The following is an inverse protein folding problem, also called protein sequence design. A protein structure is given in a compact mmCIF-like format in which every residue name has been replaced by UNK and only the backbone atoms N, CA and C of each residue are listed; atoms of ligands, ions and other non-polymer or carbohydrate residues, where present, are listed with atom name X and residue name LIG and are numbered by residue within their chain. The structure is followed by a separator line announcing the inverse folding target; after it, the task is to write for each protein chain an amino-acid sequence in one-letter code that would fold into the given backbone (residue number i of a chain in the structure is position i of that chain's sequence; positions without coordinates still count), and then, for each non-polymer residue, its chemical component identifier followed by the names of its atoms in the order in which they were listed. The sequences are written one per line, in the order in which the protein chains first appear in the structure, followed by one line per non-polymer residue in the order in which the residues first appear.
data_IF_904533980053
#
_entry.id   IF_904533980053
#
_cell.length_a   1.000
_cell.length_b   1.000
_cell.length_c   1.000
_cell.angle_alpha   90.00
_cell.angle_beta   90.00
_cell.angle_gamma   90.00
#
_symmetry.space_group_name_H-M   'P 1'
#
loop_
_entity.id
_entity.type
_entity.pdbx_description
1 polymer ?
#
# COMPACT_ATOMS: atom_id res chain seq x y z
N UNK A 1 11.77 16.75 -12.39
CA UNK A 1 12.88 15.35 -12.62
C UNK A 1 12.84 14.04 -12.35
N UNK A 2 12.80 13.00 -13.46
CA UNK A 2 12.54 11.62 -12.85
C UNK A 2 13.07 10.82 -12.15
N UNK A 3 13.97 11.27 -11.08
CA UNK A 3 14.53 10.90 -10.07
C UNK A 3 14.43 11.55 -8.82
N UNK A 4 12.88 12.40 -9.13
CA UNK A 4 12.83 13.04 -7.43
C UNK A 4 12.23 12.24 -6.71
N UNK A 5 11.86 11.26 -6.83
CA UNK A 5 11.69 10.10 -5.58
C UNK A 5 12.86 9.40 -5.11
N UNK A 6 14.22 9.08 -6.15
CA UNK A 6 15.21 8.26 -5.21
C UNK A 6 15.63 9.41 -4.33
N UNK A 7 15.40 10.79 -4.64
CA UNK A 7 16.00 11.91 -4.19
C UNK A 7 15.97 12.04 -2.93
N UNK A 8 14.59 11.81 -2.92
CA UNK A 8 13.64 12.10 -1.59
C UNK A 8 13.79 10.75 -0.81
N UNK A 9 14.04 9.82 -1.06
CA UNK A 9 14.32 8.56 -0.18
C UNK A 9 15.72 8.76 0.37
N UNK A 10 16.97 9.15 -0.43
CA UNK A 10 17.95 9.38 -0.19
C UNK A 10 18.03 10.32 1.16
N UNK A 11 17.44 11.39 0.87
CA UNK A 11 17.12 12.32 2.24
C UNK A 11 16.42 11.72 3.57
N UNK A 12 15.19 10.78 3.21
CA UNK A 12 14.69 10.14 4.17
C UNK A 12 15.59 9.36 4.86
N UNK A 13 17.01 8.29 4.34
CA UNK A 13 17.37 7.36 4.57
C UNK A 13 18.24 8.11 5.63
N UNK A 14 19.22 9.81 5.07
CA UNK A 14 20.06 10.39 5.72
C UNK A 14 19.33 11.13 7.09
N UNK A 15 18.33 11.11 6.92
CA UNK A 15 17.97 11.66 8.48
C UNK A 15 16.59 10.51 9.35
N UNK A 16 16.76 9.18 8.98
CA UNK A 16 16.60 7.84 9.81
C UNK A 16 15.03 8.33 9.41
N UNK A 17 14.53 8.70 8.66
CA UNK A 17 13.00 8.85 8.52
C UNK A 17 12.38 7.29 7.96
N UNK A 18 11.38 7.02 8.10
CA UNK A 18 10.31 5.97 7.07
C UNK A 18 10.00 6.78 6.21
N UNK A 19 9.99 6.33 5.17
CA UNK A 19 9.66 6.55 3.59
C UNK A 19 8.67 6.16 3.11
N UNK A 20 7.18 6.35 2.82
CA UNK A 20 6.20 5.65 2.86
C UNK A 20 5.45 6.38 1.21
N UNK A 21 5.99 5.63 0.17
CA UNK A 21 5.96 5.97 -1.28
C UNK A 21 4.59 5.47 -2.04
N UNK A 22 3.72 6.18 -2.43
CA UNK A 22 2.57 5.89 -3.63
C UNK A 22 2.81 6.82 -4.86
N UNK A 23 3.13 6.71 -5.38
CA UNK A 23 2.82 7.22 -7.11
C UNK A 23 2.84 6.11 -8.15
N UNK A 24 2.55 6.63 -9.29
CA UNK A 24 2.50 6.11 -10.53
C UNK A 24 3.00 6.37 -12.03
N UNK A 25 2.85 5.51 -13.09
CA UNK A 25 3.15 5.57 -14.16
C UNK A 25 5.12 5.82 -14.12
N UNK A 26 5.58 6.42 -14.60
CA UNK A 26 7.05 6.38 -15.34
C UNK A 26 7.85 7.20 -13.96
N UNK A 27 7.00 8.20 -12.94
CA UNK A 27 7.80 8.38 -11.76
C UNK A 27 7.67 6.93 -10.85
N UNK A 28 6.76 6.12 -10.49
CA UNK A 28 6.57 4.70 -10.05
C UNK A 28 8.28 3.94 -10.78
N UNK A 29 7.95 3.97 -11.87
CA UNK A 29 9.11 2.56 -12.76
C UNK A 29 10.48 3.21 -11.95
N UNK A 30 10.89 4.36 -12.11
CA UNK A 30 11.73 4.91 -11.59
C UNK A 30 12.22 4.67 -10.17
N UNK A 31 11.05 4.83 -9.25
CA UNK A 31 11.01 4.81 -7.98
C UNK A 31 11.52 3.25 -7.10
N UNK A 32 10.88 2.36 -8.71
CA UNK A 32 11.10 0.82 -8.31
C UNK A 32 12.45 0.31 -8.59
N UNK A 33 13.69 1.47 -9.24
CA UNK A 33 14.89 0.76 -9.65
C UNK A 33 15.75 0.99 -8.57
N UNK A 34 15.02 1.37 -7.40
CA UNK A 34 15.76 1.58 -6.37
C UNK A 34 15.58 2.99 -5.04
N UNK A 35 14.71 3.40 -5.17
CA UNK A 35 14.45 4.63 -4.14
C UNK A 35 14.47 4.28 -2.74
N UNK A 36 14.67 2.81 -2.77
CA UNK A 36 14.47 2.95 -1.23
C UNK A 36 13.80 2.98 -0.47
N UNK A 37 12.22 3.43 -0.86
CA UNK A 37 11.48 3.36 -0.05
C UNK A 37 11.13 1.88 1.18
N UNK A 38 10.32 2.77 2.59
CA UNK A 38 10.49 2.23 3.06
C UNK A 38 9.41 1.26 3.31
N UNK A 39 7.95 1.79 2.55
CA UNK A 39 7.11 0.82 1.82
C UNK A 39 6.47 1.58 0.72
N UNK A 40 6.34 0.69 -0.03
CA UNK A 40 5.54 0.98 -1.18
C UNK A 40 3.98 0.69 -1.43
N UNK A 41 3.36 1.21 -2.30
CA UNK A 41 1.85 0.69 -2.37
C UNK A 41 1.70 0.90 -3.66
N UNK A 42 1.40 -0.21 -4.35
CA UNK A 42 1.32 -0.53 -5.66
C UNK A 42 0.03 -0.52 -5.75
N UNK A 43 -0.89 -0.92 -6.93
CA UNK A 43 -2.20 -1.65 -7.34
C UNK A 43 -1.36 -2.62 -8.38
N UNK A 44 -2.56 -3.50 -8.44
CA UNK A 44 -2.44 -5.09 -9.10
C UNK A 44 -2.04 -3.96 -10.64
N UNK A 45 -2.87 -3.32 -11.50
CA UNK A 45 -2.19 -3.30 -12.96
C UNK A 45 -0.59 -2.24 -12.46
N UNK A 46 -0.06 -1.54 -11.72
CA UNK A 46 0.96 -0.89 -11.61
C UNK A 46 2.25 -1.81 -11.23
N UNK A 47 1.91 -3.04 -10.56
CA UNK A 47 2.74 -4.09 -10.38
C UNK A 47 2.90 -5.27 -11.40
N UNK A 48 2.18 -5.21 -11.69
CA UNK A 48 1.93 -5.97 -13.24
C UNK A 48 2.91 -5.10 -14.56
N UNK A 49 2.76 -4.00 -14.51
CA UNK A 49 3.82 -3.18 -15.65
C UNK A 49 5.11 -3.38 -14.95
N UNK A 50 5.32 -3.00 -13.68
CA UNK A 50 6.91 -2.52 -12.69
C UNK A 50 7.00 -4.46 -13.29
N UNK A 51 6.91 -5.73 -13.55
CA UNK A 51 7.07 -6.61 -14.15
C UNK A 51 7.37 -7.43 -15.20
N UNK A 52 6.80 -6.13 -16.17
CA UNK A 52 7.46 -6.56 -17.02
C UNK A 52 5.73 -6.96 -17.73
N UNK A 53 4.52 -7.35 -17.09
CA UNK A 53 3.69 -7.97 -17.89
C UNK A 53 2.24 -6.96 -17.91
N UNK A 54 1.35 -7.43 -18.83
CA UNK A 54 0.23 -6.38 -18.72
C UNK A 54 -0.59 -7.21 -17.81
N UNK A 55 -0.61 -7.90 -17.53
CA UNK A 55 -1.55 -8.62 -16.15
C UNK A 55 -0.89 -10.16 -15.40
N UNK A 56 -0.88 -9.84 -14.08
CA UNK A 56 -0.32 -10.93 -13.25
C UNK A 56 -1.61 -11.38 -12.95
N UNK A 57 -1.54 -13.28 -12.36
CA UNK A 57 -2.26 -14.01 -11.87
C UNK A 57 -1.75 -13.74 -10.17
N UNK A 58 -3.36 -13.77 -9.37
CA UNK A 58 -3.28 -13.63 -7.87
C UNK A 58 -1.82 -14.56 -7.70
N UNK A 59 -1.67 -16.20 -8.15
CA UNK A 59 -0.17 -16.41 -7.64
C UNK A 59 0.77 -16.19 -7.90
N UNK A 60 1.34 -14.57 -9.03
CA UNK A 60 2.53 -14.64 -9.13
C UNK A 60 2.94 -13.07 -8.35
N UNK A 61 1.83 -12.71 -7.95
CA UNK A 61 1.65 -11.61 -7.09
C UNK A 61 2.78 -10.85 -6.24
N UNK A 62 2.76 -12.04 -5.35
CA UNK A 62 3.77 -12.43 -4.49
C UNK A 62 5.20 -11.93 -4.53
N UNK A 63 5.72 -13.35 -5.76
CA UNK A 63 7.05 -13.40 -6.29
C UNK A 63 7.37 -12.09 -7.42
N UNK A 64 6.42 -11.29 -7.72
CA UNK A 64 6.89 -9.77 -8.46
C UNK A 64 7.33 -9.54 -7.75
N UNK A 65 6.48 -9.11 -6.57
CA UNK A 65 6.38 -7.65 -5.09
C UNK A 65 7.99 -8.11 -4.44
N UNK A 66 8.57 -9.82 -4.31
CA UNK A 66 9.55 -9.99 -3.99
C UNK A 66 10.34 -9.74 -4.80
N UNK A 67 10.25 -9.90 -5.69
CA UNK A 67 11.65 -9.14 -6.77
C UNK A 67 11.98 -8.25 -7.03
N UNK A 68 10.66 -7.22 -6.84
CA UNK A 68 10.81 -5.87 -6.92
C UNK A 68 11.84 -5.52 -5.41
N UNK A 69 11.26 -6.14 -3.65
CA UNK A 69 11.86 -5.98 -2.74
C UNK A 69 13.47 -6.62 -3.42
N UNK A 70 13.99 -7.64 -3.55
CA UNK A 70 15.25 -7.78 -3.76
C UNK A 70 16.25 -6.93 -4.69
N UNK A 71 15.32 -6.12 -5.74
CA UNK A 71 15.90 -5.00 -6.23
C UNK A 71 16.06 -3.62 -5.60
N UNK A 72 15.56 -3.27 -4.27
CA UNK A 72 15.70 -2.51 -3.53
C UNK A 72 15.23 -1.49 -4.16
N UNK A 73 13.87 -1.24 -4.49
CA UNK A 73 12.82 -0.90 -4.77
C UNK A 73 11.98 -0.29 -3.41
N UNK A 74 11.66 -1.37 -2.50
CA UNK A 74 11.27 -1.12 -0.75
C UNK A 74 11.77 -1.80 -0.01
N UNK A 75 11.84 -2.15 1.36
CA UNK A 75 11.71 -3.06 2.47
C UNK A 75 10.11 -3.55 2.97
N UNK A 76 9.00 -2.71 2.46
CA UNK A 76 7.31 -3.55 2.47
C UNK A 76 7.05 -3.04 1.11
N UNK A 77 6.32 -3.56 -0.07
CA UNK A 77 5.04 -3.72 -0.55
C UNK A 77 3.87 -3.74 -0.19
N UNK A 78 3.06 -3.45 -0.41
CA UNK A 78 1.93 -3.76 -0.17
C UNK A 78 1.14 -3.28 -1.45
N UNK A 79 0.53 -4.61 -1.93
CA UNK A 79 -0.09 -4.40 -3.31
C UNK A 79 -2.10 -4.41 -3.08
N UNK A 80 -2.03 -3.17 -3.57
CA UNK A 80 -3.84 -2.68 -3.12
C UNK A 80 -4.29 -3.48 -4.19
N UNK A 81 -5.56 -4.24 -3.86
CA UNK A 81 -6.53 -5.50 -4.87
C UNK A 81 -7.49 -5.43 -4.84
N UNK A 82 -8.39 -3.88 -4.37
CA UNK A 82 -9.40 -3.17 -4.42
C UNK A 82 -10.73 -3.79 -3.69
N UNK A 83 -11.39 -4.47 -3.86
CA UNK A 83 -12.42 -5.27 -2.59
C UNK A 83 -11.54 -5.96 -2.41
N UNK A 84 -10.89 -7.50 -3.02
CA UNK A 84 -9.95 -8.10 -2.07
C UNK A 84 -9.25 -7.71 -1.01
N UNK A 85 -8.86 -6.82 -0.95
CA UNK A 85 -8.13 -5.93 0.33
C UNK A 85 -6.57 -5.63 -0.24
N UNK A 86 -5.60 -6.30 0.47
CA UNK A 86 -4.44 -6.15 -0.04
C UNK A 86 -3.46 -7.13 0.50
N UNK A 87 -2.28 -7.40 -0.44
CA UNK A 87 -1.55 -8.52 -0.42
C UNK A 87 -0.33 -7.60 0.65
N UNK A 88 0.54 -7.94 1.73
CA UNK A 88 1.35 -7.07 2.65
C UNK A 88 2.77 -8.25 1.85
N UNK A 89 3.95 -7.62 1.48
CA UNK A 89 4.83 -8.56 1.21
C UNK A 89 6.20 -8.18 1.38
N UNK A 90 7.11 -8.59 2.37
CA UNK A 90 8.51 -8.49 2.75
C UNK A 90 9.31 -9.25 1.96
N UNK A 91 10.74 -9.70 2.33
CA UNK A 91 11.54 -10.50 1.93
C UNK A 91 11.46 -11.86 2.40
N UNK A 92 10.80 -11.75 3.77
CA UNK A 92 10.89 -13.13 4.56
C UNK A 92 9.17 -13.49 4.70
N UNK A 93 8.25 -12.71 4.19
CA UNK A 93 6.77 -13.79 4.85
C UNK A 93 6.06 -12.83 3.42
N UNK A 94 4.58 -12.98 3.29
CA UNK A 94 3.53 -12.01 2.57
C UNK A 94 2.00 -13.28 3.76
N UNK A 95 1.33 -11.73 3.27
CA UNK A 95 -0.15 -12.12 4.22
C UNK A 95 -1.13 -11.41 3.41
N UNK A 96 -2.07 -12.12 2.80
CA UNK A 96 -3.85 -11.68 2.38
C UNK A 96 -4.24 -10.56 3.42
N UNK A 97 -4.39 -9.56 3.72
CA UNK A 97 -5.49 -8.84 4.12
C UNK A 97 -6.47 -8.55 3.88
N UNK A 98 -7.71 -9.51 3.83
CA UNK A 98 -9.21 -9.42 3.22
C UNK A 98 -9.85 -7.76 3.08
N UNK A 99 -9.98 -7.22 2.46
CA UNK A 99 -11.04 -6.36 2.89
C UNK A 99 -12.57 -6.33 3.50
N UNK A 100 -13.41 -5.70 4.46
CA UNK A 100 -14.53 -5.57 5.04
C UNK A 100 -15.47 -5.51 3.62
N UNK A 101 -16.64 -6.46 4.01
CA UNK A 101 -17.79 -5.82 2.92
C UNK A 101 -18.13 -4.58 3.39
N UNK A 102 -18.28 -3.59 2.43
CA UNK A 102 -19.00 -2.37 2.70
C UNK A 102 -19.92 -2.03 1.43
N UNK A 103 -20.66 -1.23 1.58
CA UNK A 103 -21.52 -0.51 0.68
C UNK A 103 -20.98 0.48 0.42
N UNK A 104 -20.56 0.31 -1.37
CA UNK A 104 -19.32 0.77 -1.87
C UNK A 104 -20.15 2.09 -2.56
N UNK A 105 -19.96 3.40 -2.28
CA UNK A 105 -20.54 4.85 -3.24
C UNK A 105 -19.45 5.40 -4.24
N UNK A 106 -18.21 5.41 -3.89
CA UNK A 106 -16.88 5.97 -4.77
C UNK A 106 -15.71 5.50 -3.95
N UNK A 107 -14.91 5.52 -5.34
CA UNK A 107 -13.80 4.61 -4.58
C UNK A 107 -12.38 5.31 -5.19
N UNK A 108 -13.17 7.12 -5.42
CA UNK A 108 -11.98 7.90 -5.30
C UNK A 108 -11.33 8.52 -3.56
N UNK A 109 -10.02 8.50 -4.17
CA UNK A 109 -9.39 9.04 -2.64
C UNK A 109 -9.39 7.20 -1.64
N UNK A 110 -9.87 6.28 -2.23
CA UNK A 110 -9.41 5.15 -1.49
C UNK A 110 -7.59 4.41 -1.11
N UNK A 111 -7.28 5.01 -1.91
CA UNK A 111 -5.85 4.71 -2.34
C UNK A 111 -4.85 5.74 -1.20
N UNK A 112 -5.47 6.83 -1.40
CA UNK A 112 -5.11 7.76 -0.60
C UNK A 112 -5.51 7.84 0.59
N UNK A 113 -6.40 7.57 1.30
CA UNK A 113 -6.69 7.11 2.29
C UNK A 113 -5.91 5.95 3.43
N UNK A 114 -5.94 4.70 2.54
CA UNK A 114 -5.19 3.83 2.87
C UNK A 114 -3.69 3.88 3.15
N UNK A 115 -3.10 4.91 1.84
CA UNK A 115 -1.29 5.11 2.22
C UNK A 115 -1.64 6.29 3.82
N UNK A 116 -2.51 7.21 3.78
CA UNK A 116 -2.49 7.98 5.37
C UNK A 116 -2.92 7.26 6.17
N UNK A 117 -4.09 5.94 6.41
CA UNK A 117 -3.85 4.85 7.56
C UNK A 117 -2.83 4.47 7.88
N UNK A 118 -2.17 3.47 6.94
CA UNK A 118 -0.93 2.74 6.63
C UNK A 118 0.35 3.51 7.47
N UNK A 119 0.32 4.92 6.81
CA UNK A 119 1.51 5.83 7.38
C UNK A 119 1.30 6.09 9.18
N UNK A 120 -0.19 6.25 9.86
CA UNK A 120 -0.36 7.11 10.72
C UNK A 120 0.01 5.32 11.84
N UNK A 121 -0.52 4.09 11.57
CA UNK A 121 0.01 2.99 11.89
C UNK A 121 0.75 3.25 12.23
N UNK A 122 2.06 2.81 11.19
CA UNK A 122 3.50 2.91 11.29
C UNK A 122 3.77 4.04 12.11
N UNK A 123 3.38 5.40 12.47
CA UNK A 123 3.88 5.73 13.41
C UNK A 123 3.65 6.24 14.62
N UNK A 124 2.72 4.94 14.83
CA UNK A 124 2.42 4.62 15.87
C UNK A 124 2.85 2.62 16.81
N UNK A 125 3.78 2.71 15.91
CA UNK A 125 4.57 1.47 16.04
C UNK A 125 4.10 0.10 15.98
N UNK A 126 3.21 -0.02 15.22
CA UNK A 126 2.51 -0.78 15.01
C UNK A 126 2.81 -2.13 14.47
N UNK A 127 2.48 -3.46 14.42
CA UNK A 127 2.87 -4.63 13.51
C UNK A 127 2.91 -4.38 12.09
N UNK A 128 3.39 -4.73 11.09
CA UNK A 128 2.89 -4.67 9.66
C UNK A 128 1.50 -5.13 9.22
N UNK A 129 1.22 -6.25 10.09
CA UNK A 129 0.10 -6.89 9.56
C UNK A 129 -1.11 -5.61 10.43
N UNK A 130 -1.10 -5.79 11.42
CA UNK A 130 -1.84 -4.14 11.34
C UNK A 130 -1.86 -2.83 10.99
N UNK A 131 -0.97 -2.53 10.46
CA UNK A 131 -0.74 -1.88 9.53
C UNK A 131 -1.34 -1.92 8.14
N UNK A 132 -1.56 -2.63 7.79
CA UNK A 132 -2.52 -3.23 6.73
C UNK A 132 -3.41 -3.10 6.48
N UNK A 133 -3.73 -3.77 7.56
CA UNK A 133 -5.20 -3.74 8.35
C UNK A 133 -5.71 -2.46 8.41
N UNK A 134 -5.20 -1.68 9.49
CA UNK A 134 -6.01 0.16 9.41
C UNK A 134 -5.71 0.69 8.01
N UNK A 135 -4.84 0.46 7.05
CA UNK A 135 -4.99 0.96 6.04
C UNK A 135 -5.86 0.24 4.92
N UNK A 136 -6.15 -0.77 5.17
CA UNK A 136 -7.40 -1.16 4.02
C UNK A 136 -8.67 -0.36 4.73
N UNK A 137 -8.81 -0.74 6.13
CA UNK A 137 -10.02 -0.06 6.82
C UNK A 137 -10.13 1.52 6.04
N UNK A 138 -9.06 1.96 6.43
CA UNK A 138 -9.23 3.81 5.86
C UNK A 138 -9.92 3.40 4.26
N UNK A 139 -9.00 2.73 4.20
CA UNK A 139 -9.40 2.58 2.11
C UNK A 139 -10.65 2.33 1.61
N UNK A 140 -11.63 1.35 2.38
CA UNK A 140 -12.74 0.56 2.55
C UNK A 140 -13.70 1.52 3.38
N UNK A 141 -13.64 2.51 4.24
CA UNK A 141 -14.00 3.49 4.73
C UNK A 141 -14.37 4.65 3.82
N UNK A 142 -13.34 4.58 3.10
CA UNK A 142 -13.42 6.11 2.32
C UNK A 142 -14.50 6.19 1.34
N UNK A 143 -14.35 4.55 0.65
CA UNK A 143 -15.33 3.82 -0.61
C UNK A 143 -16.69 4.48 -0.07
N UNK A 144 -16.87 4.37 1.23
CA UNK A 144 -18.74 4.66 1.84
C UNK A 144 -19.25 6.07 1.77
N UNK A 145 -18.34 7.06 1.16
CA UNK A 145 -18.56 8.44 0.96
C UNK A 145 -19.10 8.83 -0.77
N UNK A 146 -19.45 9.96 -0.53
CA UNK A 146 -19.57 10.16 -1.78
C UNK A 146 -18.63 10.98 -2.36
N UNK A 147 -18.36 11.02 -3.71
CA UNK A 147 -17.41 11.68 -4.79
C UNK A 147 -15.83 11.74 -4.22
N UNK A 148 -15.18 12.60 -3.55
CA UNK A 148 -13.91 12.92 -2.92
C UNK A 148 -13.84 12.77 -1.15
N UNK A 149 -14.84 12.12 -0.85
CA UNK A 149 -14.95 12.72 0.55
C UNK A 149 -13.87 11.28 1.41
N UNK A 150 -13.17 11.66 2.50
CA UNK A 150 -12.53 11.15 2.89
C UNK A 150 -13.11 9.73 3.75
N UNK A 151 -12.35 9.27 4.13
CA UNK A 151 -12.43 8.57 5.23
C UNK A 151 -13.48 8.92 6.80
N UNK A 152 -14.41 8.58 7.32
CA UNK A 152 -14.66 9.14 8.65
C UNK A 152 -14.15 7.98 9.66
N UNK A 153 -13.55 8.89 10.66
CA UNK A 153 -12.74 8.12 11.84
C UNK A 153 -13.61 6.61 12.70
N UNK A 154 -15.14 6.93 12.22
CA UNK A 154 -15.76 6.07 13.25
C UNK A 154 -15.72 4.85 12.41
N UNK A 155 -16.15 5.05 11.17
CA UNK A 155 -16.23 3.94 10.43
C UNK A 155 -14.63 2.94 10.37
N UNK A 156 -13.61 3.70 10.25
CA UNK A 156 -12.33 3.33 10.38
C UNK A 156 -12.55 2.52 11.20
N UNK A 157 -12.59 2.96 12.51
CA UNK A 157 -12.58 2.35 13.63
C UNK A 157 -13.37 1.38 13.77
N UNK A 158 -14.71 0.90 13.51
CA UNK A 158 -15.59 0.17 13.67
C UNK A 158 -15.23 -1.53 12.46
N UNK A 159 -14.55 -1.07 11.60
CA UNK A 159 -14.24 -1.67 10.04
C UNK A 159 -12.75 -2.28 11.07
N UNK A 160 -11.72 -1.34 11.38
CA UNK A 160 -10.47 -1.94 11.38
C UNK A 160 -10.71 -3.30 13.25
N UNK A 161 -11.63 -2.68 13.83
CA UNK A 161 -11.93 -4.04 15.36
C UNK A 161 -11.99 -5.21 14.49
N UNK A 162 -12.85 -5.12 13.03
CA UNK A 162 -13.67 -6.28 12.86
C UNK A 162 -12.69 -7.01 12.28
N UNK A 163 -11.92 -6.05 11.09
CA UNK A 163 -11.02 -6.91 10.16
C UNK A 163 -9.57 -7.80 11.58
N UNK A 164 -9.58 -6.63 12.68
CA UNK A 164 -8.32 -7.39 13.21
C UNK A 164 -8.72 -8.81 14.45
N UNK A 165 -9.51 -9.10 14.14
CA UNK A 165 -9.96 -10.43 14.69
C UNK A 165 -9.43 -11.46 13.97
N UNK A 166 -9.45 -11.19 12.42
CA UNK A 166 -8.69 -12.52 11.73
C UNK A 166 -7.35 -12.26 11.22
N UNK A 167 -6.65 -11.35 11.70
CA UNK A 167 -5.32 -11.25 11.73
C UNK A 167 -4.60 -12.56 12.59
#
# INVERSE_FOLDING_TARGET
PNDFYDRLGAVAKQVGARYVLDTSGEALRHAADGSGAYLLKPNLLELSTLSGTTELEMEEVDDAAKALIAKGAAEVIVVSLGAQGALLVTAGFCKHVMAPTVKKKSTVGAGDSMVAGMTLALSRERSLEEVVCFGVACGAAATMNEGTSLCLREDVERLFEKMKQRL
#
